data_IF_690777766083
#
_entry.id   IF_690777766083
#
_cell.length_a   1.000
_cell.length_b   1.000
_cell.length_c   1.000
_cell.angle_alpha   90.00
_cell.angle_beta   90.00
_cell.angle_gamma   90.00
#
_symmetry.space_group_name_H-M   'P 1'
#
loop_
_entity.id
_entity.type
_entity.pdbx_description
1 polymer ?
#
# COMPACT_ATOMS: atom_id res chain seq x y z
N UNK A 1 29.62 12.82 34.91
CA UNK A 1 27.77 12.94 34.65
C UNK A 1 27.60 13.38 33.05
N UNK A 2 26.92 12.46 32.24
CA UNK A 2 26.24 13.32 31.18
C UNK A 2 25.42 13.77 31.24
N UNK A 3 25.20 14.68 30.60
CA UNK A 3 24.04 16.01 30.65
C UNK A 3 22.82 15.36 29.66
N UNK A 4 21.85 15.53 30.44
CA UNK A 4 20.44 14.61 29.30
C UNK A 4 20.09 15.65 28.75
N UNK A 5 20.05 16.07 27.01
CA UNK A 5 19.51 16.98 26.20
C UNK A 5 18.20 16.10 25.86
N UNK A 6 17.13 16.73 26.54
CA UNK A 6 15.39 16.72 26.07
C UNK A 6 15.62 17.57 24.71
N UNK A 7 14.59 17.50 23.73
CA UNK A 7 13.70 17.43 23.37
C UNK A 7 13.86 17.99 21.64
N UNK A 8 13.13 17.03 20.73
CA UNK A 8 12.77 17.83 19.53
C UNK A 8 13.16 17.96 18.44
N UNK A 9 13.93 16.53 17.99
CA UNK A 9 14.51 16.71 16.56
C UNK A 9 13.74 16.10 15.56
N UNK A 10 13.00 17.16 14.93
CA UNK A 10 12.25 16.79 13.97
C UNK A 10 12.94 15.96 13.10
N UNK A 11 12.87 14.80 12.42
CA UNK A 11 13.44 13.78 11.73
C UNK A 11 12.93 14.13 10.39
N UNK A 12 14.65 14.77 10.06
CA UNK A 12 14.79 15.36 8.83
C UNK A 12 14.44 14.62 7.78
N UNK A 13 13.65 14.36 7.19
CA UNK A 13 13.07 12.96 6.11
C UNK A 13 14.59 13.21 5.18
N UNK A 14 15.85 12.77 5.32
CA UNK A 14 16.85 12.01 4.32
C UNK A 14 16.43 10.95 3.93
N UNK A 15 15.94 10.68 2.63
CA UNK A 15 15.63 9.21 2.35
C UNK A 15 14.35 9.20 1.77
N UNK A 16 14.25 8.35 1.10
CA UNK A 16 12.72 7.87 -0.08
C UNK A 16 11.64 7.26 0.75
N UNK A 17 10.84 6.79 -0.04
CA UNK A 17 10.03 6.52 0.58
C UNK A 17 10.39 5.06 1.71
N UNK A 18 9.85 4.67 3.01
CA UNK A 18 10.23 3.42 3.67
C UNK A 18 9.79 2.25 3.11
N UNK A 19 10.60 1.25 3.13
CA UNK A 19 9.80 0.07 2.36
C UNK A 19 8.55 -0.49 2.63
N UNK A 20 8.02 -0.21 3.36
CA UNK A 20 6.35 -0.25 3.55
C UNK A 20 5.53 0.38 2.70
N UNK A 21 6.14 2.21 2.83
CA UNK A 21 5.14 2.63 1.73
C UNK A 21 5.42 2.51 0.36
N UNK A 22 6.69 2.23 -0.30
CA UNK A 22 6.96 1.52 -1.50
C UNK A 22 6.04 0.39 -1.68
N UNK A 23 6.46 -0.70 -0.98
CA UNK A 23 5.18 -1.63 -0.86
C UNK A 23 3.88 -1.62 -1.28
N UNK A 24 3.26 -0.64 -0.26
CA UNK A 24 1.68 0.11 -0.65
C UNK A 24 1.59 1.05 -1.38
N UNK A 25 2.62 1.97 -2.32
CA UNK A 25 2.41 2.17 -3.57
C UNK A 25 2.45 1.34 -4.54
N UNK A 26 3.41 0.65 -4.52
CA UNK A 26 2.97 -0.66 -5.93
C UNK A 26 1.55 -1.28 -5.48
N UNK A 27 1.48 -2.18 -4.34
CA UNK A 27 0.26 -2.89 -4.35
C UNK A 27 -1.12 -2.23 -5.07
N UNK A 28 -1.03 -0.50 -4.16
CA UNK A 28 -2.08 0.20 -4.94
C UNK A 28 -1.60 0.54 -6.40
N UNK A 29 -1.03 0.50 -6.96
CA UNK A 29 -0.79 0.35 -8.54
C UNK A 29 -0.89 -0.38 -9.30
N UNK A 30 -0.60 -2.12 -8.41
CA UNK A 30 -0.79 -3.01 -8.84
C UNK A 30 -2.37 -3.61 -9.01
N UNK A 31 -3.23 -3.55 -7.72
CA UNK A 31 -4.61 -3.79 -7.55
C UNK A 31 -5.20 -2.63 -8.63
N UNK A 32 -5.21 -1.32 -8.82
CA UNK A 32 -6.01 -0.10 -9.39
C UNK A 32 -5.46 -0.77 -10.75
N UNK A 33 -4.49 -1.42 -11.65
CA UNK A 33 -4.32 -1.69 -12.82
C UNK A 33 -4.90 -3.30 -13.41
N UNK A 34 -4.98 -4.03 -12.50
CA UNK A 34 -5.90 -5.30 -12.76
C UNK A 34 -7.72 -4.70 -12.32
N UNK A 35 -8.10 -3.95 -11.59
CA UNK A 35 -9.31 -3.78 -11.80
C UNK A 35 -9.20 -2.77 -13.21
N UNK A 36 -8.75 -2.04 -13.13
CA UNK A 36 -9.26 -1.31 -15.05
C UNK A 36 -9.42 -2.57 -15.45
N UNK A 37 -8.46 -2.99 -16.10
CA UNK A 37 -8.35 -4.11 -17.05
C UNK A 37 -9.44 -5.12 -16.98
N UNK A 38 -10.39 -5.10 -16.05
CA UNK A 38 -11.08 -5.98 -16.08
C UNK A 38 -12.83 -4.97 -15.47
N UNK A 39 -12.55 -3.90 -15.87
CA UNK A 39 -13.45 -2.96 -15.62
C UNK A 39 -14.46 -3.01 -14.51
N UNK A 40 -13.43 -3.21 -13.08
CA UNK A 40 -13.94 -3.21 -11.82
C UNK A 40 -14.23 -4.60 -11.51
N UNK A 41 -14.13 -5.88 -11.95
CA UNK A 41 -14.92 -6.71 -11.27
C UNK A 41 -14.23 -7.60 -10.70
N UNK A 42 -14.16 -7.76 -9.69
CA UNK A 42 -13.27 -8.49 -8.55
C UNK A 42 -12.89 -9.76 -8.56
N UNK A 43 -14.04 -10.69 -9.61
CA UNK A 43 -13.81 -12.02 -9.52
C UNK A 43 -12.66 -12.33 -10.45
N UNK A 44 -12.61 -11.80 -11.71
CA UNK A 44 -11.78 -11.33 -12.49
C UNK A 44 -10.33 -10.84 -12.31
N UNK A 45 -10.65 -10.01 -11.59
CA UNK A 45 -8.95 -9.33 -11.00
C UNK A 45 -8.17 -10.27 -10.25
N UNK A 46 -9.10 -11.15 -9.12
CA UNK A 46 -8.65 -11.72 -8.02
C UNK A 46 -7.83 -13.12 -8.65
N UNK A 47 -8.53 -13.72 -10.28
CA UNK A 47 -8.47 -14.80 -10.68
C UNK A 47 -7.17 -14.41 -11.82
N UNK A 48 -6.63 -12.95 -12.34
CA UNK A 48 -5.49 -12.75 -12.72
C UNK A 48 -4.28 -12.57 -12.22
N UNK A 49 -4.60 -11.94 -11.14
CA UNK A 49 -3.76 -11.51 -9.58
C UNK A 49 -3.40 -12.88 -8.73
N UNK A 50 -4.16 -14.56 -8.98
CA UNK A 50 -3.97 -15.38 -8.65
C UNK A 50 -4.18 -15.55 -6.99
N UNK A 51 -5.04 -14.94 -6.40
CA UNK A 51 -5.27 -14.86 -5.07
C UNK A 51 -6.71 -14.90 -4.64
N UNK A 52 -7.36 -15.27 -3.88
CA UNK A 52 -8.43 -15.21 -3.24
C UNK A 52 -9.34 -14.03 -3.26
N UNK A 53 -10.50 -14.35 -3.94
CA UNK A 53 -11.41 -12.81 -3.93
C UNK A 53 -11.35 -12.44 -2.63
N UNK A 54 -11.53 -12.68 -1.58
CA UNK A 54 -11.82 -12.13 -0.38
C UNK A 54 -10.46 -11.18 -0.03
N UNK A 55 -9.54 -11.63 -0.06
CA UNK A 55 -7.92 -11.02 0.45
C UNK A 55 -8.15 -9.64 -1.01
N UNK A 56 -8.92 -9.96 -2.25
CA UNK A 56 -8.28 -8.86 -3.36
C UNK A 56 -9.51 -7.64 -2.04
N UNK A 57 -10.59 -8.26 -2.17
CA UNK A 57 -11.91 -7.08 -1.51
C UNK A 57 -11.25 -6.24 -0.27
N UNK A 58 -10.59 -7.03 0.99
CA UNK A 58 -10.17 -6.19 2.07
C UNK A 58 -8.83 -5.40 1.68
N UNK A 59 -8.26 -6.16 0.66
CA UNK A 59 -6.99 -4.78 0.17
C UNK A 59 -7.69 -3.81 -0.77
N UNK A 60 -8.43 -3.75 -1.88
CA UNK A 60 -9.43 -2.91 -2.32
C UNK A 60 -10.04 -1.61 -1.36
N UNK A 61 -10.54 -2.26 -0.67
CA UNK A 61 -11.21 -1.73 0.72
C UNK A 61 -10.55 -0.74 1.31
N UNK A 62 -9.39 -1.27 1.75
CA UNK A 62 -7.83 -0.45 2.58
C UNK A 62 -7.86 0.14 2.08
N UNK A 63 -7.23 0.14 0.16
CA UNK A 63 -6.85 1.07 -0.04
C UNK A 63 -7.66 2.41 -0.73
N UNK A 64 -8.82 2.11 -0.52
CA UNK A 64 -10.25 2.41 -1.27
C UNK A 64 -10.46 2.96 -2.79
N UNK A 65 -10.15 1.76 -3.47
CA UNK A 65 -9.69 1.39 -5.19
C UNK A 65 -11.66 1.16 -5.66
N UNK A 66 -12.37 0.92 -4.51
CA UNK A 66 -13.98 0.57 -4.49
C UNK A 66 -14.91 1.30 -4.20
#
# INVERSE_FOLDING_TARGET
GLPAFNKGGQAVQTGGPRFAEAVEAFEKALLGDALARHHGNLTQASQDLGMAKTTLFDKVKKYGLQ
#
